data_IF_571808009647
#
_entry.id   IF_571808009647
#
_cell.length_a   1.000
_cell.length_b   1.000
_cell.length_c   1.000
_cell.angle_alpha   90.00
_cell.angle_beta   90.00
_cell.angle_gamma   90.00
#
_symmetry.space_group_name_H-M   'P 1'
#
loop_
_entity.id
_entity.type
_entity.pdbx_description
1 polymer ?
#
# COMPACT_ATOMS: atom_id res chain seq x y z
N UNK A 1 -0.20 -6.79 9.58
CA UNK A 1 -1.24 -6.99 10.37
C UNK A 1 -1.14 -8.16 11.32
N UNK A 2 -1.28 -9.32 10.82
CA UNK A 2 -1.59 -10.34 11.60
C UNK A 2 0.05 -10.56 12.94
N UNK A 3 0.98 -10.25 12.31
CA UNK A 3 1.85 -10.27 13.28
C UNK A 3 1.97 -9.73 14.48
N UNK A 4 1.72 -8.21 14.13
CA UNK A 4 1.34 -7.17 14.50
C UNK A 4 -0.38 -7.00 15.94
N UNK A 5 -0.74 -8.84 15.42
CA UNK A 5 -2.04 -8.74 17.06
C UNK A 5 -3.17 -7.59 16.31
N UNK A 6 -3.24 -6.94 15.07
CA UNK A 6 -4.48 -6.32 14.72
C UNK A 6 -5.51 -7.32 13.97
N UNK A 7 -6.44 -7.21 14.78
CA UNK A 7 -7.54 -8.02 13.92
C UNK A 7 -9.14 -6.71 14.41
N UNK A 8 -9.63 -7.35 13.35
CA UNK A 8 -11.28 -6.46 13.27
C UNK A 8 -12.14 -6.99 14.33
N UNK A 9 -12.65 -6.05 15.16
CA UNK A 9 -13.26 -6.35 16.45
C UNK A 9 -14.47 -5.70 16.28
N UNK A 10 -15.79 -6.71 16.65
CA UNK A 10 -16.68 -6.31 17.02
C UNK A 10 -16.60 -4.74 17.39
N UNK A 11 -17.77 -3.74 17.01
CA UNK A 11 -18.14 -2.76 17.77
C UNK A 11 -18.79 -3.39 18.89
N UNK A 12 -18.66 -2.89 20.33
CA UNK A 12 -19.65 -2.84 21.38
C UNK A 12 -20.27 -1.66 21.72
N UNK A 13 -21.32 -1.51 21.37
CA UNK A 13 -21.78 -0.03 22.05
C UNK A 13 -21.59 0.17 23.06
N UNK A 14 -21.32 1.14 23.79
CA UNK A 14 -21.20 1.53 25.50
C UNK A 14 -22.08 0.97 26.27
N UNK A 15 -24.05 0.73 26.00
CA UNK A 15 -24.35 0.21 26.53
C UNK A 15 -24.75 -1.05 27.01
N UNK A 16 -24.21 -1.93 25.76
CA UNK A 16 -23.76 -2.93 26.09
C UNK A 16 -22.36 -4.22 26.69
N UNK A 17 -21.05 -2.96 26.68
CA UNK A 17 -20.23 -3.20 27.23
C UNK A 17 -20.31 -4.29 28.58
N UNK A 18 -21.03 -4.09 29.49
CA UNK A 18 -20.87 -5.19 30.54
C UNK A 18 -21.61 -6.65 30.12
N UNK A 19 -22.40 -6.89 28.99
CA UNK A 19 -23.14 -8.06 28.31
C UNK A 19 -22.16 -8.82 27.60
N UNK A 20 -22.64 -10.37 27.44
CA UNK A 20 -21.72 -11.20 27.41
C UNK A 20 -21.38 -11.06 25.81
N UNK A 21 -20.43 -10.80 25.45
CA UNK A 21 -19.87 -10.19 23.82
C UNK A 21 -20.27 -11.00 22.82
N UNK A 22 -19.69 -12.51 23.24
CA UNK A 22 -19.92 -13.75 22.10
C UNK A 22 -21.36 -13.75 21.77
N UNK A 23 -22.58 -13.10 22.35
CA UNK A 23 -23.31 -13.28 21.64
C UNK A 23 -24.33 -11.97 21.20
N UNK A 24 -23.67 -11.08 20.62
CA UNK A 24 -23.71 -9.63 19.73
C UNK A 24 -23.34 -10.13 18.66
N UNK A 25 -24.66 -10.14 17.66
CA UNK A 25 -24.36 -9.79 16.12
C UNK A 25 -24.28 -8.41 16.29
N UNK A 26 -23.02 -8.24 15.72
CA UNK A 26 -22.26 -7.11 15.57
C UNK A 26 -22.44 -6.75 13.82
N UNK A 27 -22.80 -5.57 13.50
CA UNK A 27 -22.76 -5.17 12.26
C UNK A 27 -21.28 -4.21 12.07
N UNK A 28 -20.92 -3.77 12.51
CA UNK A 28 -19.75 -2.54 13.00
C UNK A 28 -18.78 -3.54 13.11
N UNK A 29 -17.79 -3.26 12.87
CA UNK A 29 -16.29 -3.76 13.36
C UNK A 29 -15.33 -2.65 13.12
N UNK A 30 -13.85 -2.57 14.42
CA UNK A 30 -12.82 -1.69 14.71
C UNK A 30 -11.88 -2.62 14.37
N UNK A 31 -10.99 -1.84 13.39
CA UNK A 31 -9.48 -2.47 13.75
C UNK A 31 -9.24 -2.34 15.07
N UNK A 32 -9.01 -2.77 15.59
CA UNK A 32 -7.70 -2.88 17.21
C UNK A 32 -6.60 -4.03 17.39
N UNK A 33 -5.62 -3.32 18.50
CA UNK A 33 -5.08 -4.25 18.76
C UNK A 33 -5.45 -4.91 19.53
N UNK A 34 -5.66 -6.69 19.58
CA UNK A 34 -5.71 -7.85 20.25
C UNK A 34 -4.81 -8.10 21.60
N UNK A 35 -3.19 -7.47 21.77
CA UNK A 35 -2.09 -7.65 22.69
C UNK A 35 -2.78 -6.94 23.88
N UNK A 36 -2.56 -7.62 25.11
CA UNK A 36 -2.49 -7.27 26.22
C UNK A 36 -1.62 -6.03 26.53
N UNK A 37 -2.33 -4.94 27.42
CA UNK A 37 -2.23 -3.93 27.63
C UNK A 37 -0.42 -3.46 28.17
N UNK A 38 -0.54 -4.81 29.24
CA UNK A 38 1.04 -4.77 30.00
C UNK A 38 2.14 -5.40 28.64
N UNK A 39 1.82 -5.85 27.68
CA UNK A 39 3.00 -6.10 26.46
C UNK A 39 3.10 -4.88 26.11
N UNK A 40 2.29 -3.86 25.60
CA UNK A 40 2.21 -2.82 24.74
C UNK A 40 3.21 -1.73 25.46
N UNK A 41 2.79 -1.81 26.99
CA UNK A 41 3.87 -0.89 27.80
C UNK A 41 5.19 -1.18 27.69
N UNK A 42 5.67 -2.83 27.62
CA UNK A 42 6.85 -3.14 27.51
C UNK A 42 7.41 -3.12 26.29
N UNK A 43 6.84 -3.11 25.01
CA UNK A 43 7.00 -2.96 23.56
C UNK A 43 8.26 -2.06 23.41
N UNK A 44 9.32 -2.58 22.38
CA UNK A 44 10.79 -2.04 21.94
C UNK A 44 10.20 -0.92 21.21
N UNK A 45 11.09 -0.03 21.18
CA UNK A 45 10.96 1.31 19.90
C UNK A 45 10.34 0.96 19.00
N UNK A 46 11.38 0.13 18.43
CA UNK A 46 11.54 -0.62 16.85
C UNK A 46 10.06 -1.64 16.71
N UNK A 47 9.54 -2.00 17.57
CA UNK A 47 8.30 -2.85 17.44
C UNK A 47 7.18 -1.69 17.99
N UNK A 48 7.47 -0.50 18.12
CA UNK A 48 6.60 0.84 18.37
C UNK A 48 6.19 1.31 17.20
N UNK A 49 7.27 1.45 16.63
CA UNK A 49 7.09 2.25 14.99
C UNK A 49 6.53 1.55 13.87
N UNK A 50 6.45 -0.12 14.25
CA UNK A 50 5.70 -0.62 13.27
C UNK A 50 4.64 -0.77 13.41
N UNK A 51 3.64 -0.36 14.76
CA UNK A 51 2.54 0.16 15.11
C UNK A 51 2.28 1.69 14.08
N UNK A 52 3.29 2.71 14.47
CA UNK A 52 2.84 4.11 13.72
C UNK A 52 2.61 3.64 12.12
N UNK A 53 3.67 3.06 11.32
CA UNK A 53 3.23 2.34 10.30
C UNK A 53 2.40 1.88 9.69
N UNK A 54 1.51 1.00 10.56
CA UNK A 54 0.58 -0.01 10.08
C UNK A 54 -0.94 0.74 9.95
N UNK A 55 -0.54 1.51 8.19
CA UNK A 55 -1.90 1.79 7.86
C UNK A 55 -2.32 0.75 7.26
N UNK A 56 -4.01 0.35 7.62
CA UNK A 56 -4.58 -0.62 6.62
C UNK A 56 -4.71 -0.18 4.95
N UNK A 57 -4.31 -0.92 4.23
CA UNK A 57 -4.77 -0.73 2.74
C UNK A 57 -5.97 -1.18 2.52
N UNK A 58 -6.42 -0.17 1.43
CA UNK A 58 -8.11 -1.16 0.90
C UNK A 58 -7.34 -0.92 -0.67
N UNK A 59 -7.36 -2.64 -1.14
CA UNK A 59 -7.40 -2.79 -2.53
C UNK A 59 -8.72 -2.92 -2.93
N UNK A 60 -9.31 -1.50 -3.97
CA UNK A 60 -10.34 -1.66 -4.94
C UNK A 60 -10.10 -2.30 -6.31
N UNK A 61 -10.31 -3.57 -6.71
CA UNK A 61 -9.88 -4.92 -7.41
C UNK A 61 -10.67 -3.98 -8.91
N UNK A 62 -12.08 -3.13 -8.24
CA UNK A 62 -12.79 -2.50 -9.42
C UNK A 62 -11.65 -1.29 -10.56
N UNK A 63 -10.74 -0.99 -9.75
CA UNK A 63 -10.34 0.25 -10.18
C UNK A 63 -8.74 -0.56 -10.63
N UNK A 64 -7.92 -0.04 -11.54
CA UNK A 64 -6.50 -0.30 -11.84
C UNK A 64 -5.75 0.57 -10.93
N UNK A 65 -4.85 -0.27 -10.16
CA UNK A 65 -3.73 0.35 -9.06
C UNK A 65 -2.80 0.85 -9.88
N UNK A 66 -2.06 2.57 -10.02
CA UNK A 66 -1.06 3.18 -10.29
C UNK A 66 0.11 2.03 -10.30
N UNK A 67 0.57 1.55 -8.72
CA UNK A 67 1.54 0.70 -8.75
C UNK A 67 1.36 -1.08 -9.48
N UNK A 68 -0.20 -1.02 -10.07
CA UNK A 68 0.25 -2.52 -10.97
C UNK A 68 0.33 -1.50 -12.42
N UNK A 69 0.69 -0.32 -12.74
CA UNK A 69 1.26 0.13 -14.06
C UNK A 69 2.64 0.08 -14.46
N UNK A 70 3.66 0.10 -13.22
CA UNK A 70 4.66 0.56 -12.82
C UNK A 70 5.72 0.12 -14.10
N UNK A 71 6.30 1.16 -14.81
CA UNK A 71 7.17 0.31 -15.56
C UNK A 71 8.62 1.01 -15.37
N UNK A 72 8.21 1.16 -13.90
CA UNK A 72 9.56 1.02 -13.68
C UNK A 72 10.82 0.04 -13.07
N UNK A 73 11.98 -0.79 -13.07
CA UNK A 73 12.17 -2.05 -13.03
C UNK A 73 13.80 -1.35 -12.19
N UNK A 74 13.98 -2.10 -11.05
CA UNK A 74 14.98 -2.06 -9.66
C UNK A 74 16.03 -2.73 -10.41
N UNK A 75 17.60 -2.51 -10.87
CA UNK A 75 18.07 -3.19 -11.74
C UNK A 75 19.42 -3.02 -10.34
N UNK A 76 20.02 -4.61 -10.52
CA UNK A 76 20.99 -4.79 -9.36
C UNK A 76 21.48 -5.55 -10.17
N UNK A 77 22.91 -4.69 -11.31
CA UNK A 77 23.65 -5.24 -11.90
C UNK A 77 25.07 -5.39 -11.01
N UNK A 78 25.30 -6.88 -11.02
CA UNK A 78 26.77 -7.64 -10.59
C UNK A 78 28.05 -7.18 -11.01
N UNK A 79 28.40 -6.70 -10.58
CA UNK A 79 29.53 -6.20 -11.33
C UNK A 79 30.91 -6.28 -10.06
N UNK A 80 32.14 -6.29 -10.69
CA UNK A 80 33.25 -6.89 -10.02
C UNK A 80 33.54 -5.99 -8.59
N UNK A 81 33.35 -4.69 -8.83
CA UNK A 81 34.17 -3.88 -7.87
C UNK A 81 32.81 -3.87 -7.01
N UNK A 82 31.76 -3.06 -7.44
CA UNK A 82 30.88 -2.27 -6.67
C UNK A 82 29.58 -2.57 -7.70
N UNK A 83 28.28 -3.20 -7.17
CA UNK A 83 27.11 -3.79 -8.01
C UNK A 83 26.26 -1.82 -8.44
N UNK A 84 26.17 -1.67 -9.73
CA UNK A 84 25.13 -0.97 -9.86
C UNK A 84 23.87 -0.75 -9.47
N UNK A 85 23.59 0.22 -8.86
CA UNK A 85 22.14 -0.06 -8.24
C UNK A 85 21.59 0.97 -9.06
N UNK A 86 20.13 0.99 -10.07
CA UNK A 86 19.71 2.02 -10.77
C UNK A 86 18.01 1.89 -11.04
N UNK A 87 17.15 2.52 -10.93
CA UNK A 87 16.12 2.64 -11.74
C UNK A 87 15.70 2.90 -12.92
N UNK A 88 15.32 1.78 -14.00
CA UNK A 88 14.93 1.85 -15.24
C UNK A 88 13.61 2.03 -15.69
N UNK A 89 13.06 3.05 -15.86
CA UNK A 89 11.74 3.42 -16.36
C UNK A 89 11.81 3.10 -18.33
N UNK A 90 10.98 1.71 -18.36
CA UNK A 90 11.42 1.42 -19.95
C UNK A 90 10.09 2.09 -20.83
N UNK A 91 9.47 3.20 -20.21
CA UNK A 91 8.41 3.87 -20.81
C UNK A 91 8.94 5.26 -21.10
N UNK A 92 9.54 6.01 -20.02
CA UNK A 92 9.96 7.32 -19.94
C UNK A 92 11.64 7.52 -20.67
N UNK A 93 12.42 6.08 -19.73
CA UNK A 93 14.13 6.24 -20.14
C UNK A 93 14.29 5.28 -21.30
N UNK A 94 15.30 6.02 -22.28
CA UNK A 94 16.28 5.36 -23.27
C UNK A 94 17.41 4.85 -22.98
N UNK A 95 16.93 3.35 -23.30
CA UNK A 95 18.46 2.85 -22.75
C UNK A 95 19.64 3.15 -23.04
N UNK A 96 19.95 3.81 -23.77
CA UNK A 96 21.15 3.79 -24.86
C UNK A 96 21.49 5.11 -24.18
N UNK A 97 20.77 6.12 -24.15
CA UNK A 97 21.03 7.71 -23.35
C UNK A 97 21.19 7.42 -21.82
N UNK A 98 20.83 6.61 -20.93
CA UNK A 98 20.51 6.16 -19.89
C UNK A 98 21.94 5.79 -19.29
N UNK A 99 22.28 4.68 -20.42
CA UNK A 99 23.85 3.62 -20.04
C UNK A 99 25.13 4.67 -20.19
N UNK A 100 24.56 5.39 -21.48
CA UNK A 100 25.81 6.87 -21.17
C UNK A 100 25.93 7.73 -20.32
N UNK A 101 24.75 8.06 -19.92
CA UNK A 101 24.83 9.05 -18.45
C UNK A 101 25.09 7.70 -17.36
N UNK A 102 25.32 6.46 -16.78
CA UNK A 102 26.13 6.35 -16.13
C UNK A 102 27.26 5.41 -16.41
N UNK A 103 27.66 5.30 -17.93
CA UNK A 103 29.31 5.79 -17.56
C UNK A 103 30.25 7.03 -17.59
N UNK A 104 29.38 8.11 -17.92
CA UNK A 104 29.97 9.90 -17.90
C UNK A 104 30.04 9.76 -16.00
N UNK A 105 29.35 9.08 -15.24
CA UNK A 105 29.04 8.93 -14.05
C UNK A 105 30.03 8.24 -13.28
N UNK A 106 30.17 7.48 -14.12
CA UNK A 106 31.82 6.92 -13.56
C UNK A 106 31.03 5.27 -12.65
N UNK A 107 30.02 5.27 -13.05
CA UNK A 107 28.93 4.21 -12.27
C UNK A 107 29.35 2.92 -13.00
N UNK A 108 29.50 3.11 -14.05
CA UNK A 108 29.03 1.65 -15.06
C UNK A 108 30.79 1.58 -15.98
N UNK A 109 31.46 0.68 -15.89
CA UNK A 109 32.47 0.36 -17.08
C UNK A 109 32.07 0.44 -18.19
N UNK A 110 32.70 1.20 -19.38
CA UNK A 110 32.35 1.08 -20.58
C UNK A 110 32.53 -0.06 -21.09
N UNK A 111 33.61 -0.69 -21.45
CA UNK A 111 33.70 -2.67 -21.26
C UNK A 111 32.39 -2.92 -20.84
N UNK A 112 31.67 -3.06 -19.75
CA UNK A 112 30.42 -3.73 -19.60
C UNK A 112 29.35 -2.88 -20.37
N UNK A 113 29.39 -1.97 -21.21
CA UNK A 113 28.30 -1.20 -21.82
C UNK A 113 27.65 -2.41 -22.38
N UNK A 114 27.90 -3.17 -23.16
CA UNK A 114 26.66 -4.69 -23.77
C UNK A 114 26.48 -5.35 -22.77
N UNK A 115 27.50 -5.80 -22.08
CA UNK A 115 26.50 -6.65 -20.69
C UNK A 115 25.23 -5.98 -19.86
N UNK A 116 25.12 -5.16 -19.30
CA UNK A 116 24.36 -3.92 -18.72
C UNK A 116 23.32 -4.00 -20.23
N UNK A 117 23.47 -3.62 -21.03
CA UNK A 117 22.21 -3.48 -21.74
C UNK A 117 21.61 -4.64 -22.46
N UNK A 118 22.20 -5.65 -22.39
CA UNK A 118 21.47 -7.19 -22.07
C UNK A 118 20.82 -7.70 -20.81
N UNK A 119 21.06 -6.74 -19.96
CA UNK A 119 20.76 -7.08 -18.78
C UNK A 119 19.74 -6.40 -18.46
N UNK A 120 19.79 -5.51 -18.33
CA UNK A 120 18.57 -4.23 -18.63
C UNK A 120 17.44 -4.49 -18.90
N UNK A 121 17.05 -5.21 -20.63
CA UNK A 121 16.65 -5.84 -21.29
C UNK A 121 16.12 -7.07 -21.02
N UNK A 122 16.64 -7.76 -20.11
CA UNK A 122 16.08 -8.92 -19.41
C UNK A 122 15.11 -8.51 -18.06
N UNK A 123 15.80 -8.08 -17.51
CA UNK A 123 14.98 -7.39 -16.25
C UNK A 123 13.30 -7.03 -17.10
N UNK A 124 13.64 -5.96 -18.04
CA UNK A 124 12.70 -5.34 -18.50
C UNK A 124 11.63 -6.57 -18.77
N UNK A 125 12.11 -7.50 -19.63
CA UNK A 125 11.50 -8.67 -20.33
C UNK A 125 10.30 -9.88 -18.84
N UNK A 126 11.09 -9.93 -18.08
CA UNK A 126 10.86 -10.58 -16.83
C UNK A 126 9.67 -9.75 -16.04
N UNK A 127 9.76 -7.69 -15.96
CA UNK A 127 8.87 -7.27 -15.31
C UNK A 127 7.69 -7.20 -16.24
N UNK A 128 7.92 -7.29 -17.60
CA UNK A 128 6.48 -7.34 -18.18
C UNK A 128 5.77 -8.74 -18.24
N UNK A 129 6.51 -9.40 -18.13
CA UNK A 129 5.99 -10.63 -18.11
C UNK A 129 4.95 -10.83 -16.87
N UNK A 130 5.58 -10.41 -16.10
CA UNK A 130 4.79 -10.31 -14.48
C UNK A 130 4.02 -9.46 -14.39
N UNK A 131 4.13 -8.28 -15.17
CA UNK A 131 2.68 -7.12 -15.11
C UNK A 131 1.73 -7.68 -15.74
N UNK A 132 1.72 -8.45 -16.87
CA UNK A 132 0.74 -9.12 -18.01
C UNK A 132 0.42 -10.45 -17.21
N UNK A 133 0.98 -10.97 -16.38
CA UNK A 133 0.54 -11.99 -15.57
C UNK A 133 -0.64 -11.77 -14.75
N UNK A 134 0.02 -10.79 -14.12
CA UNK A 134 -0.80 -9.80 -12.83
C UNK A 134 -2.27 -9.32 -13.37
N UNK A 135 -2.05 -8.50 -14.75
CA UNK A 135 -2.95 -8.22 -15.15
C UNK A 135 -4.36 -9.25 -16.05
N UNK A 136 -3.66 -10.36 -16.14
CA UNK A 136 -4.74 -11.85 -16.99
C UNK A 136 -5.27 -11.60 -15.41
N UNK A 137 -4.53 -12.30 -14.06
CA UNK A 137 -5.18 -12.35 -12.96
C UNK A 137 -6.00 -11.94 -12.57
N UNK A 138 -5.66 -10.15 -12.74
CA UNK A 138 -6.77 -9.78 -12.18
C UNK A 138 -8.50 -9.84 -12.79
N UNK A 139 -8.21 -9.72 -14.41
CA UNK A 139 -9.52 -9.71 -14.94
C UNK A 139 -9.66 -11.28 -14.81
N UNK A 140 -9.23 -12.01 -14.48
CA UNK A 140 -9.76 -13.59 -14.09
C UNK A 140 -10.45 -12.90 -12.69
N UNK A 141 -9.92 -12.62 -12.06
CA UNK A 141 -10.29 -12.75 -10.79
C UNK A 141 -11.77 -11.41 -10.74
N UNK A 142 -11.64 -10.34 -11.72
CA UNK A 142 -13.01 -9.17 -11.90
C UNK A 142 -14.30 -10.41 -12.93
N UNK A 143 -13.64 -11.75 -13.56
CA UNK A 143 -14.57 -12.51 -14.11
C UNK A 143 -15.46 -13.58 -13.13
N UNK A 144 -14.39 -13.90 -12.27
CA UNK A 144 -15.05 -14.64 -10.88
C UNK A 144 -16.08 -14.17 -10.32
N UNK A 145 -15.49 -13.07 -10.00
CA UNK A 145 -16.60 -12.44 -9.06
C UNK A 145 -17.78 -12.30 -9.13
N UNK A 146 -18.23 -12.42 -8.24
CA UNK A 146 -19.89 -12.98 -7.99
C UNK A 146 -20.48 -11.16 -8.20
N UNK A 147 -21.42 -10.91 -8.47
CA UNK A 147 -22.73 -9.72 -8.89
C UNK A 147 -22.39 -8.89 -7.83
N UNK A 148 -22.67 -9.92 -6.17
CA UNK A 148 -23.08 -9.29 -5.29
C UNK A 148 -22.19 -8.67 -4.74
N UNK A 149 -20.71 -9.06 -4.67
CA UNK A 149 -19.28 -8.84 -4.72
C UNK A 149 -19.00 -7.73 -5.50
N UNK A 150 -19.29 -7.10 -6.32
CA UNK A 150 -19.12 -6.00 -7.26
C UNK A 150 -19.73 -5.05 -7.27
N UNK A 151 -21.59 -4.96 -6.84
CA UNK A 151 -21.90 -3.93 -5.43
C UNK A 151 -21.75 -4.01 -4.95
N UNK A 152 -21.23 -4.69 -4.05
CA UNK A 152 -20.77 -4.10 -2.22
C UNK A 152 -19.04 -3.77 -2.35
N UNK A 153 -18.71 -3.65 -3.75
CA UNK A 153 -17.34 -2.87 -4.01
C UNK A 153 -17.80 -1.27 -4.56
N UNK A 154 -18.60 -1.80 -4.83
CA UNK A 154 -19.16 -0.24 -5.84
C UNK A 154 -20.11 0.94 -4.85
N UNK A 155 -20.96 0.13 -4.04
CA UNK A 155 -21.77 0.78 -2.98
C UNK A 155 -20.82 1.12 -1.86
N UNK A 156 -19.45 0.97 -1.81
CA UNK A 156 -18.60 0.89 -0.17
C UNK A 156 -18.44 2.49 -0.18
N UNK A 157 -19.02 3.12 0.78
CA UNK A 157 -18.70 4.48 1.27
C UNK A 157 -17.05 4.89 2.46
N UNK A 158 -16.54 5.62 2.33
CA UNK A 158 -15.47 6.13 3.27
C UNK A 158 -16.57 7.53 3.78
N UNK A 159 -15.94 7.67 5.29
CA UNK A 159 -16.87 8.50 5.89
C UNK A 159 -15.57 9.22 6.70
N UNK A 160 -15.08 10.25 6.76
CA UNK A 160 -13.90 10.97 7.60
C UNK A 160 -14.42 11.68 9.00
N UNK A 161 -14.32 11.29 9.74
CA UNK A 161 -14.96 11.92 10.87
C UNK A 161 -13.81 13.18 11.85
N UNK A 162 -14.21 14.46 11.81
CA UNK A 162 -13.06 14.95 12.87
C UNK A 162 -14.09 15.19 14.01
N UNK A 163 -13.42 15.40 14.98
CA UNK A 163 -13.88 16.09 16.33
C UNK A 163 -14.79 17.10 16.40
N UNK A 164 -15.88 17.02 17.12
CA UNK A 164 -16.80 18.08 17.22
C UNK A 164 -16.18 19.13 18.36
N UNK A 165 -16.00 20.52 17.74
CA UNK A 165 -15.26 21.64 18.60
C UNK A 165 -16.25 21.10 20.28
N UNK A 166 -15.22 21.62 20.96
CA UNK A 166 -16.07 21.79 22.37
C UNK A 166 -15.05 22.60 23.20
N UNK A 167 -15.84 23.37 24.14
CA UNK A 167 -14.86 24.57 25.19
C UNK A 167 -13.41 23.85 25.06
N UNK A 168 -13.19 22.34 25.13
CA UNK A 168 -11.90 22.12 25.84
C UNK A 168 -11.29 20.88 24.38
N UNK A 169 -11.55 21.59 23.24
CA UNK A 169 -11.06 20.71 22.24
C UNK A 169 -10.87 22.02 20.73
N UNK A 170 -9.39 22.13 20.14
CA UNK A 170 -9.80 23.53 19.81
C UNK A 170 -10.53 23.07 18.17
N UNK A 171 -10.67 23.98 17.61
CA UNK A 171 -11.51 24.34 16.77
C UNK A 171 -10.76 23.87 15.07
N UNK A 172 -11.30 22.59 14.66
CA UNK A 172 -10.72 21.86 13.45
C UNK A 172 -11.27 22.22 12.16
N UNK A 173 -12.36 23.18 12.07
CA UNK A 173 -13.15 23.53 11.04
C UNK A 173 -12.14 23.37 9.44
N UNK A 174 -11.21 24.72 9.76
CA UNK A 174 -10.72 24.82 8.97
C UNK A 174 -9.39 24.13 8.43
N UNK A 175 -9.19 23.11 9.07
CA UNK A 175 -8.36 22.03 8.76
C UNK A 175 -8.93 20.58 8.03
N UNK A 176 -10.24 20.70 7.86
CA UNK A 176 -11.19 19.47 8.00
C UNK A 176 -10.83 19.33 6.39
N UNK A 177 -10.33 18.00 5.70
CA UNK A 177 -10.04 17.82 4.58
C UNK A 177 -10.57 16.36 4.05
N UNK A 178 -10.94 15.99 2.85
CA UNK A 178 -11.58 15.01 2.21
C UNK A 178 -10.10 13.71 2.08
N UNK A 179 -9.12 14.24 2.08
CA UNK A 179 -8.56 13.26 1.38
C UNK A 179 -8.02 12.47 3.10
N UNK A 180 -7.90 11.17 3.05
CA UNK A 180 -7.95 10.00 4.26
C UNK A 180 -6.16 9.95 4.16
N UNK A 181 -5.67 9.27 3.17
CA UNK A 181 -3.83 8.76 2.62
C UNK A 181 -4.23 8.23 1.33
N UNK A 182 -2.29 7.74 0.62
CA UNK A 182 -2.59 7.50 -0.74
C UNK A 182 -3.34 6.15 -1.08
N UNK A 183 -3.95 5.62 -0.45
CA UNK A 183 -4.40 4.09 -0.43
C UNK A 183 -5.71 4.24 -0.75
N UNK A 184 -6.42 4.95 0.30
CA UNK A 184 -7.61 4.99 0.36
C UNK A 184 -8.21 6.38 -0.45
N UNK A 185 -7.24 7.15 -1.04
CA UNK A 185 -7.70 8.32 -1.67
C UNK A 185 -8.75 9.66 -0.75
N UNK A 186 -9.62 10.31 -1.08
CA UNK A 186 -10.71 10.92 -0.70
C UNK A 186 -11.92 10.12 0.23
N UNK A 187 -12.35 10.78 1.15
CA UNK A 187 -13.29 10.26 2.07
C UNK A 187 -14.52 10.81 1.32
N UNK A 188 -15.83 9.80 0.81
CA UNK A 188 -16.98 10.62 0.16
C UNK A 188 -17.78 11.61 0.63
N UNK A 189 -17.57 11.13 2.26
CA UNK A 189 -18.04 12.18 3.21
C UNK A 189 -17.13 12.70 4.16
N UNK A 190 -17.29 13.87 5.00
CA UNK A 190 -16.41 14.50 5.41
C UNK A 190 -17.79 15.14 6.65
N UNK A 191 -17.19 14.25 7.85
CA UNK A 191 -18.24 14.88 9.07
C UNK A 191 -17.30 15.55 10.21
#
# INVERSE_FOLDING_TARGET
MKQMKMDWVPYIPLENRDSQVDRLQSQMFILSCTQRRVALKQMNIDRLKKYEYCLPYFYQPLKEDELEQSTEVQIIFPAEQKPVFCEFDWELDELDEFTDQLIEADELDKDKKDAFKEFVKEKVREAKKVNRQAREARKKALEEMSEETKAAFENMRFSKFYPIPTPDTPDVSNVKAPFINRYYGKAHEVL
#
